data_IF_003020444120
#
_entry.id   IF_003020444120
#
_cell.length_a   1.000
_cell.length_b   1.000
_cell.length_c   1.000
_cell.angle_alpha   90.00
_cell.angle_beta   90.00
_cell.angle_gamma   90.00
#
_symmetry.space_group_name_H-M   'P 1'
#
loop_
_entity.id
_entity.type
_entity.pdbx_description
1 polymer ?
#
# COMPACT_ATOMS: atom_id res chain seq x y z
N UNK A 1 3.89 -17.20 -15.52
CA UNK A 1 2.86 -16.65 -17.01
C UNK A 1 3.24 -17.33 -18.27
N UNK A 2 4.03 -17.12 -18.80
CA UNK A 2 4.73 -17.48 -20.22
C UNK A 2 4.50 -19.30 -20.84
N UNK A 3 4.88 -19.71 -19.31
CA UNK A 3 4.99 -21.13 -19.72
C UNK A 3 3.17 -21.44 -19.70
N UNK A 4 1.96 -21.14 -19.04
CA UNK A 4 0.56 -21.33 -19.03
C UNK A 4 0.43 -20.94 -20.18
N UNK A 5 0.59 -19.67 -21.13
CA UNK A 5 0.17 -18.90 -22.15
C UNK A 5 0.32 -19.39 -23.23
N UNK A 6 1.97 -20.05 -23.17
CA UNK A 6 2.47 -21.09 -24.38
C UNK A 6 1.70 -22.56 -24.46
N UNK A 7 1.07 -23.11 -23.27
CA UNK A 7 0.55 -24.29 -23.43
C UNK A 7 -0.34 -24.31 -23.49
N UNK A 8 -1.55 -22.93 -23.49
CA UNK A 8 -3.18 -23.02 -23.39
C UNK A 8 -3.83 -23.78 -24.25
N UNK A 9 -3.39 -23.63 -25.41
CA UNK A 9 -3.60 -24.33 -26.65
C UNK A 9 -3.36 -25.77 -27.04
N UNK A 10 -2.55 -26.29 -25.85
CA UNK A 10 -2.43 -27.79 -25.67
C UNK A 10 -3.51 -28.57 -25.12
N UNK A 11 -4.46 -27.67 -24.07
CA UNK A 11 -5.31 -28.07 -23.26
C UNK A 11 -7.01 -27.99 -24.12
N UNK A 12 -7.55 -28.91 -24.23
CA UNK A 12 -8.67 -28.70 -24.01
C UNK A 12 -10.11 -28.20 -23.14
N UNK A 13 -9.54 -26.56 -23.75
CA UNK A 13 -10.53 -26.00 -22.71
C UNK A 13 -11.42 -24.91 -23.52
N UNK A 14 -12.76 -24.81 -23.16
CA UNK A 14 -14.01 -23.74 -23.92
C UNK A 14 -13.08 -22.22 -24.20
N UNK A 15 -13.51 -21.32 -24.97
CA UNK A 15 -13.03 -20.06 -25.57
C UNK A 15 -13.06 -19.10 -23.95
N UNK A 16 -13.88 -19.79 -23.18
CA UNK A 16 -14.17 -19.00 -22.01
C UNK A 16 -13.33 -19.16 -21.10
N UNK A 17 -13.04 -20.21 -20.95
CA UNK A 17 -12.13 -20.74 -19.86
C UNK A 17 -10.76 -19.93 -20.49
N UNK A 18 -10.00 -20.11 -21.90
CA UNK A 18 -9.10 -19.93 -22.14
C UNK A 18 -8.70 -18.38 -21.96
N UNK A 19 -9.76 -17.27 -22.20
CA UNK A 19 -9.97 -16.06 -22.03
C UNK A 19 -9.79 -15.35 -20.73
N UNK A 20 -10.48 -16.50 -19.68
CA UNK A 20 -9.98 -16.28 -18.19
C UNK A 20 -8.93 -16.54 -18.10
N UNK A 21 -8.52 -17.13 -18.33
CA UNK A 21 -7.02 -17.92 -17.47
C UNK A 21 -5.41 -17.13 -18.42
N UNK A 22 -6.22 -16.30 -19.70
CA UNK A 22 -5.22 -15.81 -20.05
C UNK A 22 -5.30 -14.39 -19.52
N UNK A 23 -6.54 -13.52 -19.01
CA UNK A 23 -6.83 -12.45 -18.58
C UNK A 23 -5.87 -12.48 -16.94
N UNK A 24 -6.24 -13.62 -16.21
CA UNK A 24 -5.74 -13.53 -14.96
C UNK A 24 -4.09 -13.74 -14.92
N UNK A 25 -3.31 -14.30 -15.80
CA UNK A 25 -2.22 -14.50 -16.34
C UNK A 25 -1.62 -13.30 -16.84
N UNK A 26 -2.48 -12.48 -17.47
CA UNK A 26 -1.82 -11.03 -18.24
C UNK A 26 -1.53 -10.57 -17.14
N UNK A 27 -2.57 -10.30 -16.21
CA UNK A 27 -3.00 -9.68 -14.63
C UNK A 27 -1.55 -10.03 -13.48
N UNK A 28 -1.38 -11.10 -13.40
CA UNK A 28 -0.06 -11.41 -12.45
C UNK A 28 1.12 -11.51 -13.56
N UNK A 29 1.50 -11.39 -14.83
CA UNK A 29 2.45 -10.76 -15.34
C UNK A 29 2.88 -9.13 -15.34
N UNK A 30 1.22 -8.64 -15.88
CA UNK A 30 1.28 -7.08 -15.20
C UNK A 30 2.25 -6.17 -13.72
N UNK A 31 1.22 -7.18 -12.82
CA UNK A 31 1.80 -6.98 -11.57
C UNK A 31 3.21 -7.23 -11.01
N UNK A 32 3.96 -8.20 -11.75
CA UNK A 32 4.93 -8.33 -11.60
C UNK A 32 6.08 -7.13 -12.34
N UNK A 33 6.06 -6.69 -13.75
CA UNK A 33 6.03 -6.06 -14.49
C UNK A 33 6.21 -4.78 -14.01
N UNK A 34 5.04 -4.08 -13.45
CA UNK A 34 4.74 -2.79 -12.54
C UNK A 34 5.55 -2.87 -11.04
N UNK A 35 5.98 -4.27 -10.33
CA UNK A 35 6.56 -4.18 -9.14
C UNK A 35 8.31 -3.90 -9.69
N UNK A 36 8.80 -4.25 -10.15
CA UNK A 36 10.38 -4.25 -10.78
C UNK A 36 10.53 -2.80 -11.52
N UNK A 37 9.48 -2.30 -12.63
CA UNK A 37 9.39 -0.73 -12.72
C UNK A 37 10.03 0.39 -11.43
N UNK A 38 8.53 -0.13 -10.96
CA UNK A 38 8.84 0.82 -10.08
C UNK A 38 10.11 0.35 -8.77
N UNK A 39 10.88 -0.62 -8.97
CA UNK A 39 11.52 -0.74 -8.34
C UNK A 39 13.32 -0.91 -8.50
N UNK A 40 13.20 -1.00 -9.73
CA UNK A 40 14.70 -1.43 -10.38
C UNK A 40 14.97 -0.74 -11.87
N UNK A 41 13.49 0.27 -12.19
CA UNK A 41 13.37 0.77 -13.32
C UNK A 41 13.32 -0.12 -14.23
N UNK A 42 14.13 -0.32 -15.79
CA UNK A 42 14.11 -1.09 -16.99
C UNK A 42 14.47 -2.45 -16.46
N UNK A 43 14.05 -3.53 -16.89
CA UNK A 43 14.32 -4.50 -16.58
C UNK A 43 14.18 -5.50 -18.14
N UNK A 44 15.00 -6.87 -18.45
CA UNK A 44 14.86 -7.50 -19.32
C UNK A 44 12.73 -7.88 -19.51
N UNK A 45 12.19 -7.39 -20.39
CA UNK A 45 11.18 -8.07 -20.57
C UNK A 45 11.31 -9.63 -21.19
N UNK A 46 10.52 -10.42 -20.78
CA UNK A 46 10.89 -11.96 -21.03
C UNK A 46 9.43 -12.56 -21.28
N UNK A 47 8.75 -12.42 -22.65
CA UNK A 47 7.24 -12.89 -22.94
C UNK A 47 7.22 -14.13 -23.60
N UNK A 48 8.15 -15.43 -23.66
CA UNK A 48 8.17 -16.82 -23.66
C UNK A 48 9.01 -17.32 -22.96
N UNK A 49 9.24 -18.65 -23.11
CA UNK A 49 9.84 -19.69 -22.35
C UNK A 49 11.07 -19.36 -22.94
N UNK A 50 12.21 -19.42 -22.33
CA UNK A 50 13.72 -18.99 -22.57
C UNK A 50 14.07 -20.06 -21.78
N UNK A 51 15.65 -20.47 -21.98
CA UNK A 51 16.56 -21.33 -21.55
C UNK A 51 17.40 -20.41 -20.67
N UNK A 52 18.09 -21.14 -19.82
CA UNK A 52 19.19 -20.57 -19.01
C UNK A 52 20.16 -20.04 -19.57
N UNK A 53 20.47 -20.49 -21.18
CA UNK A 53 21.44 -19.54 -21.71
C UNK A 53 21.03 -18.45 -21.90
N UNK A 54 19.76 -18.08 -22.89
CA UNK A 54 18.98 -17.12 -22.99
C UNK A 54 19.18 -16.14 -21.87
N UNK A 55 18.81 -16.90 -21.07
CA UNK A 55 18.52 -15.65 -19.84
C UNK A 55 19.62 -14.52 -19.53
N UNK A 56 20.24 -15.23 -19.57
CA UNK A 56 22.08 -14.82 -19.35
C UNK A 56 22.51 -14.10 -20.47
N UNK A 57 22.21 -13.56 -21.22
CA UNK A 57 22.20 -12.70 -22.50
C UNK A 57 21.30 -11.70 -22.72
N UNK A 58 20.30 -11.50 -22.35
CA UNK A 58 19.47 -10.38 -21.98
C UNK A 58 20.12 -9.27 -21.68
N UNK A 59 19.62 -8.30 -22.45
CA UNK A 59 19.76 -6.66 -22.21
C UNK A 59 18.85 -6.14 -21.07
N UNK A 60 18.74 -5.21 -20.05
CA UNK A 60 17.64 -4.76 -19.73
C UNK A 60 16.70 -3.69 -20.69
N UNK A 61 15.62 -3.61 -20.66
CA UNK A 61 14.73 -2.84 -21.57
C UNK A 61 14.83 -1.25 -21.11
N UNK A 62 14.13 0.13 -21.19
CA UNK A 62 13.86 1.13 -20.74
C UNK A 62 13.18 0.90 -19.50
N UNK A 63 13.02 1.81 -18.72
CA UNK A 63 11.95 2.02 -17.87
C UNK A 63 10.66 2.24 -18.53
N UNK A 64 10.44 2.87 -19.44
CA UNK A 64 9.06 3.05 -20.09
C UNK A 64 8.71 1.95 -21.03
N UNK A 65 9.81 1.43 -21.74
CA UNK A 65 9.45 -0.47 -22.01
C UNK A 65 8.85 -1.23 -20.66
N UNK A 66 9.38 -0.99 -20.47
CA UNK A 66 9.27 -1.71 -18.87
C UNK A 66 6.92 -2.10 -18.11
N UNK A 67 7.66 -0.11 -17.70
CA UNK A 67 5.97 0.02 -17.89
C UNK A 67 5.25 -0.32 -19.11
N UNK A 68 5.43 0.05 -20.02
CA UNK A 68 4.66 -0.46 -21.44
C UNK A 68 4.44 -1.76 -21.33
N UNK A 69 5.02 -2.77 -21.10
CA UNK A 69 4.86 -3.99 -21.14
C UNK A 69 3.84 -4.62 -19.90
N UNK A 70 3.62 -3.60 -18.50
CA UNK A 70 2.71 -4.07 -17.32
C UNK A 70 1.55 -3.49 -18.11
N UNK A 71 1.46 -2.48 -18.96
CA UNK A 71 0.15 -1.84 -19.10
C UNK A 71 -0.65 -2.52 -20.78
N UNK A 72 0.49 -3.12 -21.48
CA UNK A 72 -0.36 -4.11 -22.48
C UNK A 72 -0.48 -5.29 -21.60
N UNK A 73 -0.32 -6.07 -20.80
CA UNK A 73 -0.74 -7.17 -19.71
C UNK A 73 -2.03 -6.68 -19.54
N UNK A 74 -2.02 -5.80 -18.63
CA UNK A 74 -3.16 -4.77 -17.94
C UNK A 74 -4.29 -4.96 -19.12
N UNK A 75 -4.39 -4.50 -19.91
CA UNK A 75 -5.43 -4.25 -21.74
C UNK A 75 -5.94 -5.68 -21.84
N UNK A 76 -4.91 -6.23 -21.96
CA UNK A 76 -4.99 -7.86 -22.05
C UNK A 76 -6.33 -8.71 -21.29
N UNK A 77 -5.57 -8.22 -19.79
CA UNK A 77 -6.30 -8.55 -18.69
C UNK A 77 -7.93 -8.49 -18.52
N UNK A 78 -8.34 -6.94 -18.71
CA UNK A 78 -8.83 -6.01 -18.60
C UNK A 78 -10.46 -6.57 -19.58
N UNK A 79 -9.51 -6.97 -20.83
CA UNK A 79 -10.33 -6.96 -22.01
C UNK A 79 -11.65 -8.35 -21.67
N UNK A 80 -10.63 -9.42 -20.84
CA UNK A 80 -10.99 -11.31 -21.02
C UNK A 80 -11.38 -11.14 -19.53
N UNK A 81 -11.30 -10.24 -18.16
CA UNK A 81 -11.97 -10.72 -16.78
C UNK A 81 -12.93 -10.11 -16.77
N UNK A 82 -14.10 -10.63 -16.53
CA UNK A 82 -15.44 -10.41 -15.66
C UNK A 82 -15.22 -9.27 -14.43
N UNK A 83 -16.87 -8.75 -14.55
CA UNK A 83 -16.23 -7.88 -13.47
C UNK A 83 -16.06 -8.23 -12.10
N UNK A 84 -17.21 -9.78 -11.83
CA UNK A 84 -17.08 -10.29 -10.40
C UNK A 84 -16.66 -11.52 -10.99
N UNK A 85 -15.24 -12.02 -10.25
CA UNK A 85 -14.34 -13.40 -9.74
C UNK A 85 -15.70 -14.45 -9.64
N UNK A 86 -15.27 -15.55 -9.75
CA UNK A 86 -16.05 -16.82 -9.62
C UNK A 86 -15.67 -17.28 -7.98
N UNK A 87 -14.65 -16.96 -7.62
CA UNK A 87 -14.20 -17.07 -6.65
C UNK A 87 -12.92 -16.15 -5.99
N UNK A 88 -13.25 -15.80 -4.88
CA UNK A 88 -12.41 -14.53 -4.19
C UNK A 88 -10.81 -14.76 -4.63
N UNK A 89 -10.04 -13.20 -4.08
CA UNK A 89 -8.49 -13.67 -4.51
C UNK A 89 -8.30 -13.45 -5.78
N UNK A 90 -9.13 -14.07 -6.82
CA UNK A 90 -9.04 -14.09 -8.56
C UNK A 90 -9.40 -12.57 -8.94
N UNK A 91 -8.12 -11.98 -9.99
CA UNK A 91 -8.28 -11.19 -10.66
C UNK A 91 -9.54 -11.23 -11.45
N UNK A 92 -10.01 -9.56 -11.02
CA UNK A 92 -11.24 -8.77 -11.87
C UNK A 92 -10.97 -7.66 -13.09
N UNK A 93 -12.10 -7.17 -13.43
CA UNK A 93 -11.72 -6.25 -14.74
C UNK A 93 -11.62 -4.91 -13.88
N UNK A 94 -11.48 -4.99 -12.79
CA UNK A 94 -12.07 -3.94 -11.72
C UNK A 94 -10.45 -4.04 -11.23
N UNK A 95 -9.75 -4.82 -10.90
CA UNK A 95 -8.60 -5.39 -10.38
C UNK A 95 -7.51 -4.75 -11.55
N UNK A 96 -7.62 -5.41 -12.28
CA UNK A 96 -7.11 -4.77 -14.03
C UNK A 96 -6.88 -3.29 -13.98
N UNK A 97 -7.84 -2.65 -14.24
CA UNK A 97 -7.99 -1.44 -14.35
C UNK A 97 -7.72 -0.68 -13.06
N UNK A 98 -7.64 -1.04 -11.86
CA UNK A 98 -7.33 -0.14 -10.80
C UNK A 98 -5.60 -0.51 -10.91
N UNK A 99 -5.00 -1.60 -11.18
CA UNK A 99 -3.68 -1.63 -11.08
C UNK A 99 -3.01 -0.96 -11.97
N UNK A 100 -3.46 -0.81 -13.66
CA UNK A 100 -3.26 -0.13 -14.60
C UNK A 100 -3.25 1.98 -14.38
N UNK A 101 -4.48 2.37 -13.47
CA UNK A 101 -4.63 3.39 -13.04
C UNK A 101 -3.20 4.00 -12.24
N UNK A 102 -3.19 2.78 -11.10
CA UNK A 102 -1.81 2.96 -10.15
C UNK A 102 -0.57 3.11 -11.38
N UNK A 103 -0.03 2.05 -12.27
CA UNK A 103 1.28 2.36 -13.13
C UNK A 103 0.88 3.75 -13.96
N UNK A 104 0.00 4.15 -14.53
CA UNK A 104 -0.28 5.36 -14.92
C UNK A 104 -0.29 7.01 -14.04
N UNK A 105 -0.48 6.68 -12.64
CA UNK A 105 -0.30 7.55 -11.64
C UNK A 105 1.28 7.47 -11.08
N UNK A 106 2.03 6.63 -11.19
CA UNK A 106 3.44 6.49 -10.45
C UNK A 106 4.24 6.95 -12.28
N UNK A 107 3.88 6.85 -13.01
CA UNK A 107 4.04 7.66 -14.52
C UNK A 107 4.20 9.39 -14.15
N UNK A 108 3.61 9.47 -13.07
CA UNK A 108 2.33 11.24 -14.01
C UNK A 108 1.52 11.16 -14.96
N UNK A 109 1.01 10.02 -15.67
CA UNK A 109 -0.06 10.34 -16.70
C UNK A 109 -1.24 10.64 -15.77
N UNK A 110 -1.44 11.70 -15.47
CA UNK A 110 -2.91 12.07 -15.20
C UNK A 110 -4.49 11.88 -15.71
N UNK A 111 -3.81 12.06 -16.69
CA UNK A 111 -5.30 12.19 -17.92
C UNK A 111 -5.43 10.92 -17.83
N UNK A 112 -4.87 9.39 -17.83
CA UNK A 112 -4.92 8.31 -18.36
C UNK A 112 -5.09 7.59 -16.93
N UNK A 113 -5.07 8.28 -15.44
CA UNK A 113 -5.38 7.61 -14.39
C UNK A 113 -7.44 8.54 -14.57
N UNK A 114 -7.46 9.35 -14.70
CA UNK A 114 -8.73 9.96 -14.84
C UNK A 114 -9.82 8.59 -15.79
N UNK A 115 -9.06 8.72 -17.06
CA UNK A 115 -9.55 7.71 -17.36
C UNK A 115 -9.76 6.08 -17.41
N UNK A 116 -9.06 5.54 -16.82
CA UNK A 116 -8.96 4.14 -15.48
C UNK A 116 -10.26 4.29 -14.39
N UNK A 117 -10.12 5.25 -13.72
CA UNK A 117 -10.78 5.77 -12.71
C UNK A 117 -12.45 6.07 -13.13
N UNK A 118 -12.96 6.56 -14.45
CA UNK A 118 -13.85 6.68 -15.07
C UNK A 118 -14.50 5.15 -15.98
N UNK A 119 -13.75 4.12 -16.43
CA UNK A 119 -14.01 2.56 -16.17
C UNK A 119 -14.53 2.55 -14.72
N UNK A 120 -13.60 2.45 -13.62
CA UNK A 120 -14.01 1.75 -12.44
C UNK A 120 -15.13 2.00 -12.22
N UNK A 121 -15.50 3.41 -12.01
CA UNK A 121 -16.92 3.87 -11.27
C UNK A 121 -18.03 3.47 -12.30
N UNK A 122 -17.44 3.65 -13.76
CA UNK A 122 -18.87 2.89 -14.73
C UNK A 122 -19.00 1.34 -14.29
N UNK A 123 -18.30 0.71 -13.43
CA UNK A 123 -18.54 -0.91 -13.28
C UNK A 123 -19.83 -0.97 -12.07
N UNK A 124 -19.79 -0.04 -11.21
CA UNK A 124 -20.75 0.46 -10.29
C UNK A 124 -20.67 -0.68 -8.88
N UNK A 125 -19.51 -1.31 -8.97
CA UNK A 125 -19.20 -2.62 -7.80
C UNK A 125 -18.98 -1.81 -6.60
N UNK A 126 -17.57 -1.07 -6.83
CA UNK A 126 -16.77 -0.61 -5.59
C UNK A 126 -17.68 0.99 -5.01
N UNK A 127 -16.75 0.64 -3.73
CA UNK A 127 -17.09 1.95 -2.54
C UNK A 127 -16.40 2.00 -1.64
N UNK A 128 -16.65 2.87 -0.79
CA UNK A 128 -15.98 2.77 0.80
C UNK A 128 -16.88 1.80 1.50
N UNK A 129 -16.13 1.31 2.43
CA UNK A 129 -16.60 0.26 3.28
C UNK A 129 -17.01 1.29 4.29
N UNK A 130 -18.05 1.04 5.47
CA UNK A 130 -18.52 1.60 6.44
C UNK A 130 -17.59 1.96 7.37
N UNK A 131 -16.88 0.94 7.77
CA UNK A 131 -15.16 0.96 8.81
C UNK A 131 -14.22 0.87 8.09
N UNK A 132 -13.60 1.76 8.88
CA UNK A 132 -12.55 1.66 8.73
C UNK A 132 -11.10 0.96 9.56
N UNK A 133 -11.72 0.86 10.48
CA UNK A 133 -11.08 -0.32 11.68
C UNK A 133 -11.50 -1.90 10.99
N UNK A 134 -13.28 -2.17 10.97
CA UNK A 134 -13.39 -2.79 10.23
C UNK A 134 -12.98 -3.52 8.84
N UNK A 135 -12.45 -2.74 8.06
CA UNK A 135 -11.95 -2.92 6.54
C UNK A 135 -10.97 -3.63 6.71
N UNK A 136 -9.63 -4.05 7.98
CA UNK A 136 -8.92 -4.76 8.24
C UNK A 136 -9.07 -5.91 8.87
N UNK A 137 -10.19 -6.34 9.24
CA UNK A 137 -10.98 -7.49 10.06
C UNK A 137 -11.32 -8.58 9.21
N UNK A 138 -10.64 -9.64 9.56
CA UNK A 138 -11.09 -10.80 8.71
C UNK A 138 -12.82 -11.30 8.38
N UNK A 139 -13.68 -11.19 9.56
CA UNK A 139 -14.60 -10.92 8.93
C UNK A 139 -15.03 -10.34 7.99
N UNK A 140 -15.00 -9.39 7.31
CA UNK A 140 -15.33 -8.10 6.83
C UNK A 140 -14.08 -8.37 5.05
N UNK A 141 -13.49 -8.94 5.17
CA UNK A 141 -12.63 -9.40 3.73
C UNK A 141 -13.97 -9.57 2.43
N UNK A 142 -12.97 -9.19 1.17
CA UNK A 142 -14.11 -9.13 0.05
C UNK A 142 -15.06 -8.64 0.04
N UNK A 143 -14.52 -7.16 0.68
CA UNK A 143 -15.89 -6.28 1.21
C UNK A 143 -15.38 -5.26 -0.19
N UNK A 144 -16.88 -4.58 -0.84
CA UNK A 144 -16.77 -3.41 -1.78
C UNK A 144 -16.16 -2.55 -2.05
N UNK A 145 -15.14 -2.35 -0.83
CA UNK A 145 -14.24 -1.43 -1.02
C UNK A 145 -12.48 -2.06 -1.65
N UNK A 146 -12.26 -3.18 -1.64
CA UNK A 146 -11.31 -3.87 -1.97
C UNK A 146 -11.29 -4.54 -3.26
N UNK A 147 -10.60 -3.67 -4.34
CA UNK A 147 -10.65 -4.11 -5.37
C UNK A 147 -9.71 -5.66 -5.94
N UNK A 148 -8.35 -5.82 -5.28
CA UNK A 148 -7.28 -6.64 -4.95
C UNK A 148 -6.65 -7.08 -3.54
N UNK A 149 -6.63 -7.99 -3.41
CA UNK A 149 -6.03 -8.56 -2.12
C UNK A 149 -5.68 -9.88 -2.74
N UNK A 150 -4.37 -10.53 -1.29
CA UNK A 150 -3.81 -11.30 -1.43
C UNK A 150 -4.75 -12.43 -0.35
N UNK A 151 -5.30 -13.50 -1.09
CA UNK A 151 -6.21 -14.38 0.30
C UNK A 151 -4.83 -15.43 1.52
N UNK A 152 -5.01 -15.36 2.48
CA UNK A 152 -4.53 -15.89 3.38
C UNK A 152 -5.64 -16.75 4.05
N UNK A 153 -5.29 -18.23 4.33
CA UNK A 153 -6.08 -19.15 4.87
C UNK A 153 -5.66 -19.67 6.44
N UNK A 154 -6.43 -19.93 7.38
CA UNK A 154 -6.48 -19.85 8.89
C UNK A 154 -6.79 -21.54 8.84
N UNK A 155 -5.34 -22.40 9.23
CA UNK A 155 -6.02 -23.93 10.10
C UNK A 155 -4.55 -24.83 9.96
N UNK A 156 -4.72 -25.85 10.23
CA UNK A 156 -3.74 -26.84 9.96
C UNK A 156 -2.62 -26.65 8.64
N UNK A 157 -3.56 -26.45 7.66
CA UNK A 157 -2.53 -26.30 6.81
C UNK A 157 -2.92 -24.61 5.72
N UNK A 158 -2.57 -23.99 6.92
CA UNK A 158 -2.58 -22.94 7.16
C UNK A 158 -1.32 -22.24 5.56
N UNK A 159 -1.83 -21.27 4.75
CA UNK A 159 -1.08 -20.15 4.27
C UNK A 159 -0.97 -18.73 4.33
N UNK A 160 -0.46 -19.11 6.41
CA UNK A 160 -0.54 -17.61 6.54
C UNK A 160 0.44 -16.60 6.33
N UNK A 161 0.36 -15.36 6.68
CA UNK A 161 1.24 -14.57 6.34
C UNK A 161 2.01 -14.06 7.69
N UNK A 162 3.15 -13.31 7.38
CA UNK A 162 4.34 -12.98 8.82
C UNK A 162 3.92 -11.64 8.85
N UNK A 163 2.63 -11.03 8.83
CA UNK A 163 2.40 -9.96 9.25
C UNK A 163 2.57 -9.52 10.73
N UNK A 164 2.09 -10.68 11.18
CA UNK A 164 1.73 -10.53 12.75
C UNK A 164 2.64 -10.75 13.76
N UNK A 165 4.31 -10.97 13.11
CA UNK A 165 5.17 -11.08 13.81
C UNK A 165 6.24 -10.15 13.03
N UNK A 166 5.76 -9.01 12.41
CA UNK A 166 6.26 -7.69 12.48
C UNK A 166 5.46 -6.62 12.96
N UNK A 167 4.09 -6.37 12.97
CA UNK A 167 3.73 -5.75 13.54
C UNK A 167 2.92 -5.88 14.98
N UNK A 168 3.65 -6.80 16.20
CA UNK A 168 4.03 -7.07 17.38
C UNK A 168 3.75 -5.90 17.99
N UNK A 169 2.62 -6.36 19.11
CA UNK A 169 2.81 -5.01 20.47
C UNK A 169 3.86 -5.58 22.05
N UNK A 170 4.77 -6.59 21.82
CA UNK A 170 5.57 -6.86 22.66
C UNK A 170 5.30 -7.14 24.44
N UNK A 171 3.73 -7.42 24.11
CA UNK A 171 3.46 -7.35 25.54
C UNK A 171 2.09 -8.29 25.61
N UNK A 172 1.71 -8.63 26.74
CA UNK A 172 0.47 -9.27 26.68
C UNK A 172 0.75 -11.13 26.01
N UNK A 173 -0.58 -11.66 25.75
CA UNK A 173 -0.41 -13.05 25.43
C UNK A 173 0.35 -12.83 23.64
N UNK A 174 0.48 -11.78 23.21
CA UNK A 174 0.81 -11.70 22.64
C UNK A 174 2.40 -10.97 21.76
N UNK A 175 3.24 -11.55 22.32
CA UNK A 175 4.81 -11.03 22.83
C UNK A 175 5.25 -11.34 21.19
N UNK A 176 5.71 -10.88 20.45
CA UNK A 176 5.40 -10.50 18.61
C UNK A 176 6.59 -9.40 18.32
N UNK A 177 7.42 -9.42 17.77
CA UNK A 177 8.46 -9.04 17.02
C UNK A 177 7.74 -7.57 16.59
N UNK A 178 8.02 -6.31 17.40
CA UNK A 178 7.47 -4.98 16.40
C UNK A 178 8.30 -4.64 15.42
N UNK A 179 8.39 -4.89 14.38
CA UNK A 179 9.91 -4.51 13.25
C UNK A 179 9.16 -3.50 12.45
N UNK A 180 8.00 -3.27 12.35
CA UNK A 180 6.77 -2.11 11.70
C UNK A 180 6.59 -1.41 12.89
N UNK A 181 7.06 -0.26 13.13
CA UNK A 181 6.09 0.68 14.10
C UNK A 181 5.53 1.91 13.29
N UNK A 182 4.89 3.16 13.79
CA UNK A 182 4.82 4.13 13.76
C UNK A 182 5.81 5.18 13.95
N UNK A 183 6.29 6.05 12.76
CA UNK A 183 6.78 6.87 13.46
C UNK A 183 6.49 8.17 13.80
N UNK A 184 7.15 8.75 14.69
CA UNK A 184 6.77 9.92 15.59
C UNK A 184 6.16 11.05 14.58
N UNK A 185 6.41 11.03 13.48
CA UNK A 185 6.06 12.44 12.32
C UNK A 185 4.94 11.72 11.39
N UNK A 186 4.38 10.33 11.45
CA UNK A 186 3.19 9.78 11.10
C UNK A 186 2.54 9.82 11.95
N UNK A 187 2.00 9.82 13.08
CA UNK A 187 1.58 10.00 14.31
C UNK A 187 1.17 11.62 14.33
N UNK A 188 2.32 12.61 14.07
CA UNK A 188 1.91 13.72 13.93
C UNK A 188 1.60 14.35 13.21
N UNK A 189 1.19 13.73 12.16
CA UNK A 189 0.44 14.17 10.69
C UNK A 189 -0.79 13.51 10.61
N UNK A 190 -1.23 12.72 11.56
CA UNK A 190 -2.97 12.73 12.49
C UNK A 190 -3.29 14.38 12.30
N UNK A 191 -4.66 15.03 11.66
CA UNK A 191 -4.56 15.96 12.74
C UNK A 191 -5.90 15.80 14.02
N UNK A 192 -6.39 16.76 14.71
CA UNK A 192 -7.64 16.76 15.12
C UNK A 192 -8.62 16.52 15.02
N UNK A 193 -9.56 16.34 15.54
CA UNK A 193 -11.35 15.71 14.65
C UNK A 193 -11.36 17.27 14.23
N UNK A 194 -11.35 18.02 15.26
CA UNK A 194 -12.32 19.53 14.66
C UNK A 194 -11.22 20.36 14.38
N UNK A 195 -10.09 20.00 13.86
CA UNK A 195 -9.24 20.95 13.17
C UNK A 195 -8.08 21.84 14.50
N UNK A 196 -8.40 21.84 15.70
CA UNK A 196 -7.72 22.27 16.38
C UNK A 196 -5.83 22.15 17.05
N UNK A 197 -5.59 22.93 17.41
CA UNK A 197 -3.50 22.18 17.31
C UNK A 197 -3.70 21.07 18.73
N UNK A 198 -3.28 19.86 18.34
CA UNK A 198 -2.91 19.00 18.80
C UNK A 198 -2.77 19.50 20.83
N UNK A 199 -3.17 19.25 21.70
CA UNK A 199 -2.84 19.65 22.89
C UNK A 199 -1.64 18.51 23.49
N UNK A 200 -0.66 19.33 24.12
CA UNK A 200 0.51 18.82 24.06
C UNK A 200 0.81 17.96 25.23
N UNK A 201 -0.38 18.53 26.21
CA UNK A 201 -0.34 17.46 27.84
C UNK A 201 -1.18 16.21 27.47
N UNK A 202 -1.90 16.46 26.33
CA UNK A 202 -2.97 14.91 25.93
C UNK A 202 -2.52 14.47 24.16
N UNK A 203 -1.44 14.32 23.92
CA UNK A 203 -1.03 14.13 22.25
C UNK A 203 -2.32 13.14 21.74
N UNK A 204 -2.56 12.48 22.33
CA UNK A 204 -3.26 11.31 21.57
C UNK A 204 -4.88 11.45 21.91
N UNK A 205 -5.77 12.68 22.60
CA UNK A 205 -7.13 13.05 22.82
C UNK A 205 -7.35 13.91 21.39
N UNK A 206 -8.43 13.60 21.02
CA UNK A 206 -9.24 14.09 20.22
C UNK A 206 -8.61 14.54 18.19
N UNK A 207 -8.07 13.31 18.20
CA UNK A 207 -7.38 12.66 16.97
C UNK A 207 -8.39 12.11 15.93
N UNK A 208 -7.97 12.81 15.03
CA UNK A 208 -8.51 11.27 13.84
C UNK A 208 -8.44 10.38 14.49
N UNK A 209 -9.23 9.38 13.94
CA UNK A 209 -10.06 8.22 14.67
C UNK A 209 -9.36 7.18 14.12
N UNK A 210 -8.27 7.46 12.71
CA UNK A 210 -7.13 6.49 12.16
C UNK A 210 -6.40 6.12 12.76
N UNK A 211 -5.81 6.99 13.77
CA UNK A 211 -4.32 7.06 14.29
C UNK A 211 -4.63 6.21 15.05
N UNK A 212 -5.92 6.35 16.42
CA UNK A 212 -6.09 4.74 16.87
C UNK A 212 -5.95 3.63 16.60
N UNK A 213 -6.87 3.45 14.82
CA UNK A 213 -6.89 2.28 14.43
C UNK A 213 -5.92 1.66 13.67
N UNK A 214 -4.80 2.59 13.31
CA UNK A 214 -3.11 2.36 12.27
C UNK A 214 -2.47 1.74 14.06
N UNK A 215 -2.35 2.55 15.06
CA UNK A 215 -1.60 2.54 16.12
C UNK A 215 -2.52 2.16 17.35
N UNK A 216 -1.59 1.67 18.48
CA UNK A 216 -1.53 1.24 19.71
C UNK A 216 -1.75 2.12 20.36
N UNK A 217 -2.79 3.06 21.25
CA UNK A 217 -2.56 4.20 21.93
C UNK A 217 -2.07 3.85 23.38
N UNK A 218 -1.35 4.93 24.15
CA UNK A 218 -1.48 4.58 25.16
C UNK A 218 -2.93 4.93 25.83
N UNK A 219 -2.99 4.12 27.25
CA UNK A 219 -4.44 4.12 27.84
C UNK A 219 -5.75 3.57 26.56
N UNK A 220 -5.00 3.37 25.68
CA UNK A 220 -6.11 2.03 24.63
C UNK A 220 -6.62 0.74 25.36
N UNK A 221 -7.78 0.13 25.11
CA UNK A 221 -7.59 -1.56 25.33
C UNK A 221 -7.50 -1.58 23.50
N UNK A 222 -6.43 -2.89 23.53
CA UNK A 222 -6.22 -3.90 22.68
C UNK A 222 -5.99 -5.34 23.04
N UNK A 223 -6.22 -6.48 22.44
CA UNK A 223 -5.98 -7.69 22.87
C UNK A 223 -5.89 -8.32 24.19
N UNK A 224 -7.20 -7.79 24.47
CA UNK A 224 -7.96 -8.41 26.26
C UNK A 224 -6.99 -7.67 27.29
N UNK A 225 -6.18 -6.77 26.73
CA UNK A 225 -5.00 -5.60 27.85
C UNK A 225 -4.92 -4.40 27.75
N UNK A 226 -5.61 -3.47 29.10
CA UNK A 226 -5.58 -2.26 29.02
C UNK A 226 -3.84 -1.32 28.61
N UNK A 227 -3.90 -0.90 27.88
CA UNK A 227 -2.14 -0.27 27.81
C UNK A 227 -1.85 1.18 28.99
N UNK A 228 -0.93 1.50 29.55
CA UNK A 228 -0.87 2.20 30.38
C UNK A 228 -0.50 3.86 29.66
N UNK A 229 -1.48 4.77 30.50
CA UNK A 229 -1.28 6.13 29.59
C UNK A 229 -0.28 6.60 29.81
N UNK A 230 1.21 5.61 29.78
CA UNK A 230 2.35 6.60 29.37
C UNK A 230 2.92 5.62 28.40
N UNK A 231 4.15 6.03 27.74
CA UNK A 231 5.08 5.20 26.88
C UNK A 231 5.93 4.97 27.77
N UNK A 232 6.36 5.25 28.67
CA UNK A 232 8.00 4.73 29.47
C UNK A 232 8.06 5.37 30.81
N UNK A 233 9.13 5.01 31.70
CA UNK A 233 9.90 3.46 31.18
C UNK A 233 9.31 2.18 32.04
N UNK A 234 9.45 1.14 31.28
CA UNK A 234 9.18 -0.05 31.45
C UNK A 234 7.25 -0.37 31.41
N UNK A 235 7.06 0.80 30.32
CA UNK A 235 5.71 0.71 29.73
C UNK A 235 5.66 -0.65 28.92
N UNK A 236 3.95 -0.91 28.25
CA UNK A 236 3.98 -2.03 27.74
C UNK A 236 4.58 -1.62 26.27
N UNK A 237 4.86 -0.54 25.56
CA UNK A 237 5.43 -0.57 24.29
C UNK A 237 6.82 -0.61 24.22
N UNK A 238 7.31 -0.57 26.05
CA UNK A 238 8.84 -1.31 25.69
C UNK A 238 9.12 -2.56 25.31
N UNK A 239 9.80 -2.90 24.20
CA UNK A 239 10.31 -4.11 24.02
C UNK A 239 11.13 -4.87 24.69
N UNK A 240 11.31 -5.89 25.56
CA UNK A 240 12.40 -5.69 25.91
C UNK A 240 13.76 -6.44 24.80
N UNK A 241 14.68 -5.34 25.07
CA UNK A 241 15.77 -5.06 24.58
C UNK A 241 16.12 -4.05 23.40
N UNK A 242 14.76 -3.85 22.73
CA UNK A 242 14.71 -2.69 21.70
C UNK A 242 14.63 -1.21 22.17
N UNK A 243 15.59 -0.38 21.87
CA UNK A 243 15.65 0.87 21.83
C UNK A 243 14.52 1.52 21.30
N UNK A 244 13.75 1.18 20.91
CA UNK A 244 12.78 1.26 19.82
C UNK A 244 11.26 1.77 20.32
N UNK A 245 11.57 3.25 21.30
CA UNK A 245 9.93 3.47 22.57
C UNK A 245 8.95 3.81 21.67
N UNK A 246 8.27 3.10 20.45
CA UNK A 246 7.48 3.80 19.72
C UNK A 246 5.78 3.27 20.16
N UNK A 247 5.07 3.55 19.42
CA UNK A 247 3.65 3.29 19.46
C UNK A 247 3.49 1.51 18.66
N UNK A 248 2.80 0.54 19.05
CA UNK A 248 3.14 -0.25 17.99
C UNK A 248 1.81 -0.66 16.79
N UNK A 249 2.11 -1.22 16.26
CA UNK A 249 0.73 -1.02 14.97
C UNK A 249 -0.41 -2.02 15.77
N UNK A 250 -1.28 -0.99 15.13
CA UNK A 250 -2.75 -1.78 15.52
C UNK A 250 -3.52 -2.34 13.94
N UNK A 251 -3.05 -1.85 12.85
CA UNK A 251 -3.74 -2.12 11.48
C UNK A 251 -3.07 -3.49 11.12
N UNK A 252 -3.84 -4.34 10.20
CA UNK A 252 -3.56 -5.50 9.90
C UNK A 252 -3.40 -6.42 11.45
N UNK A 253 -4.42 -6.64 12.31
CA UNK A 253 -4.19 -6.86 13.22
C UNK A 253 -5.14 -7.59 13.52
N UNK A 254 -5.62 -8.97 14.21
CA UNK A 254 -6.54 -9.52 14.67
C UNK A 254 -7.22 -8.81 16.03
N UNK A 255 -8.42 -8.22 16.29
CA UNK A 255 -8.92 -7.97 17.27
C UNK A 255 -9.10 -8.91 18.59
N UNK A 256 -9.56 -10.10 18.48
CA UNK A 256 -10.22 -10.78 19.16
C UNK A 256 -8.64 -11.56 19.62
N UNK A 257 -8.14 -11.61 21.20
CA UNK A 257 -7.01 -12.16 21.31
C UNK A 257 -7.81 -13.46 21.59
N UNK A 258 -8.35 -14.48 21.70
CA UNK A 258 -9.30 -15.89 21.22
C UNK A 258 -8.89 -16.42 20.12
N UNK A 259 -8.77 -15.54 18.65
CA UNK A 259 -8.47 -16.05 17.25
C UNK A 259 -7.52 -15.42 16.79
N UNK A 260 -6.43 -15.09 17.98
CA UNK A 260 -4.72 -14.94 17.81
C UNK A 260 -4.43 -16.54 16.90
N UNK A 261 -4.08 -16.76 15.50
CA UNK A 261 -3.18 -17.50 15.37
C UNK A 261 -1.46 -17.87 15.73
N UNK A 262 -1.02 -18.94 15.63
CA UNK A 262 0.26 -19.24 15.65
C UNK A 262 0.87 -18.29 15.00
N UNK A 263 2.35 -17.69 15.27
CA UNK A 263 3.15 -17.31 14.90
C UNK A 263 3.75 -17.63 13.44
N UNK A 264 3.19 -16.42 12.05
CA UNK A 264 3.77 -17.02 10.88
C UNK A 264 2.53 -17.01 10.42
N UNK A 265 1.15 -17.21 11.02
CA UNK A 265 0.12 -18.03 10.24
C UNK A 265 -0.72 -17.04 10.34
N UNK A 266 -1.09 -15.56 10.79
CA UNK A 266 -2.43 -14.95 10.40
C UNK A 266 -2.93 -14.93 8.75
N UNK A 267 -4.13 -14.75 9.38
CA UNK A 267 -4.87 -15.11 8.27
C UNK A 267 -5.95 -14.37 7.55
N UNK A 268 -4.78 -12.67 8.09
CA UNK A 268 -5.53 -11.47 7.32
C UNK A 268 -5.15 -10.95 6.08
N UNK A 269 -5.98 -10.87 5.06
CA UNK A 269 -5.88 -10.59 3.85
C UNK A 269 -5.12 -9.63 3.63
N UNK A 270 -4.14 -9.22 2.59
CA UNK A 270 -2.83 -8.01 2.30
C UNK A 270 -3.90 -7.57 1.06
N UNK A 271 -4.47 -6.56 1.73
CA UNK A 271 -5.04 -5.59 0.57
C UNK A 271 -3.92 -5.05 -0.13
N UNK A 272 -3.79 -4.96 -1.62
CA UNK A 272 -3.39 -4.57 -3.02
C UNK A 272 -3.64 -3.29 -3.12
N UNK A 273 -4.92 -3.09 -3.37
CA UNK A 273 -5.51 -2.06 -3.99
C UNK A 273 -7.28 -2.11 -3.39
N UNK A 274 -7.68 -0.72 -2.91
CA UNK A 274 -8.66 -0.36 -2.09
C UNK A 274 -9.04 0.87 -2.87
N UNK A 275 -10.88 0.86 -2.84
CA UNK A 275 -10.82 1.66 -3.60
C UNK A 275 -10.67 3.65 -2.75
N UNK A 276 -10.25 3.78 -1.66
CA UNK A 276 -9.93 4.61 -1.18
C UNK A 276 -8.70 4.81 -2.18
N UNK A 277 -7.71 4.43 -2.63
CA UNK A 277 -6.52 5.00 -2.94
C UNK A 277 -7.02 5.24 -4.79
N UNK A 278 -7.85 4.94 -5.08
CA UNK A 278 -8.79 4.63 -6.53
C UNK A 278 -8.94 6.69 -6.50
N UNK A 279 -9.82 6.78 -5.37
CA UNK A 279 -10.63 7.98 -5.09
C UNK A 279 -9.42 9.26 -4.89
N UNK A 280 -8.20 8.53 -4.06
CA UNK A 280 -6.98 9.75 -3.48
C UNK A 280 -5.90 9.87 -5.47
N UNK A 281 -6.21 8.74 -5.96
CA UNK A 281 -5.90 9.13 -7.46
C UNK A 281 -6.25 9.41 -7.79
N UNK A 282 -7.66 9.65 -8.08
CA UNK A 282 -8.79 11.08 -8.75
C UNK A 282 -8.39 12.02 -8.61
N UNK A 283 -8.69 12.45 -6.90
CA UNK A 283 -8.13 13.77 -6.16
C UNK A 283 -6.94 14.52 -7.08
N UNK A 284 -5.96 13.71 -6.88
CA UNK A 284 -4.57 14.20 -6.79
C UNK A 284 -4.05 14.40 -8.81
N UNK A 285 -4.99 13.44 -9.65
CA UNK A 285 -5.52 13.53 -11.21
C UNK A 285 -5.99 14.74 -11.38
N UNK A 286 -7.14 15.58 -11.09
CA UNK A 286 -7.64 16.10 -11.00
C UNK A 286 -7.09 18.02 -10.72
N UNK A 287 -5.98 18.16 -9.59
CA UNK A 287 -5.68 18.54 -9.19
C UNK A 287 -3.86 19.17 -10.20
N UNK A 288 -3.55 17.92 -10.49
CA UNK A 288 -2.48 17.98 -11.73
C UNK A 288 -2.81 18.26 -13.09
N UNK A 289 -3.85 17.52 -13.88
CA UNK A 289 -4.42 17.89 -14.57
C UNK A 289 -5.43 19.44 -14.74
N UNK A 290 -5.01 20.30 -14.01
CA UNK A 290 -5.30 21.42 -13.83
C UNK A 290 -7.33 21.47 -13.53
N UNK A 291 -7.87 20.61 -13.15
CA UNK A 291 -8.71 20.03 -12.97
C UNK A 291 -9.65 20.86 -11.78
N UNK A 292 -11.27 21.59 -11.60
CA UNK A 292 -12.03 21.72 -10.62
C UNK A 292 -11.17 21.35 -8.95
N UNK A 293 -10.53 22.46 -8.63
CA UNK A 293 -9.86 22.09 -7.08
C UNK A 293 -11.40 21.87 -6.15
N UNK A 294 -12.51 22.46 -6.29
CA UNK A 294 -13.43 22.04 -5.24
C UNK A 294 -13.97 20.54 -5.38
N UNK A 295 -14.00 19.67 -6.48
CA UNK A 295 -14.42 18.74 -6.92
C UNK A 295 -13.42 17.50 -6.00
N UNK A 296 -11.76 18.12 -6.56
CA UNK A 296 -10.67 17.24 -5.61
C UNK A 296 -11.25 17.29 -3.87
N UNK A 297 -11.54 18.56 -3.53
CA UNK A 297 -11.36 18.43 -2.09
C UNK A 297 -12.89 17.97 -1.79
N UNK A 298 -14.20 17.89 -2.87
CA UNK A 298 -15.12 17.16 -2.17
C UNK A 298 -14.80 15.40 -2.11
N UNK A 299 -13.66 14.78 -2.95
CA UNK A 299 -13.40 13.86 -2.33
C UNK A 299 -12.37 13.72 -1.71
N UNK A 300 -11.92 14.30 -1.33
CA UNK A 300 -11.40 14.12 0.33
C UNK A 300 -12.31 14.29 1.28
N UNK A 301 -13.28 15.10 1.52
CA UNK A 301 -14.39 15.51 2.35
C UNK A 301 -15.23 14.09 2.77
N UNK A 302 -15.39 13.37 1.13
CA UNK A 302 -16.42 12.05 0.93
C UNK A 302 -15.11 10.95 2.48
N UNK A 303 -13.88 10.93 1.73
CA UNK A 303 -12.93 9.87 2.46
C UNK A 303 -13.32 10.00 4.20
N UNK A 304 -13.67 11.96 4.37
CA UNK A 304 -13.06 12.35 5.78
C UNK A 304 -14.69 11.84 7.26
N UNK A 305 -15.97 11.29 5.91
CA UNK A 305 -16.82 11.99 6.75
C UNK A 305 -18.16 10.23 6.33
N UNK A 306 -17.88 9.68 5.03
CA UNK A 306 -18.94 8.66 4.64
C UNK A 306 -18.68 7.53 5.44
N UNK A 307 -17.79 7.01 6.01
CA UNK A 307 -17.51 6.12 7.26
C UNK A 307 -18.03 6.16 8.66
N UNK A 308 -18.63 5.40 9.20
CA UNK A 308 -19.43 5.52 10.26
C UNK A 308 -18.76 5.67 11.14
N UNK A 309 -17.46 5.42 11.60
CA UNK A 309 -15.78 5.32 12.43
C UNK A 309 -14.90 6.47 12.07
N UNK A 310 -14.96 7.15 11.12
CA UNK A 310 -14.50 8.31 10.49
C UNK A 310 -15.04 9.80 10.76
N UNK A 311 -14.77 10.58 11.40
CA UNK A 311 -16.01 11.70 11.00
C UNK A 311 -14.78 12.72 11.58
N UNK A 312 -14.13 13.44 10.78
CA UNK A 312 -13.28 14.45 10.84
C UNK A 312 -13.82 15.81 10.49
N UNK A 313 -13.43 17.28 10.79
CA UNK A 313 -13.62 18.28 9.80
C UNK A 313 -13.22 18.06 8.63
N UNK A 314 -14.73 18.87 7.66
CA UNK A 314 -14.40 19.12 6.07
C UNK A 314 -13.39 19.86 6.51
N UNK A 315 -12.74 19.88 4.74
CA UNK A 315 -11.69 20.99 4.34
C UNK A 315 -12.68 21.73 3.58
N UNK A 316 -12.42 22.92 3.79
CA UNK A 316 -12.94 24.17 2.81
C UNK A 316 -12.79 23.96 1.14
N UNK A 317 -13.49 24.17 0.65
CA UNK A 317 -13.45 24.01 -0.96
C UNK A 317 -13.03 24.99 -1.70
N UNK A 318 -12.82 26.38 -0.69
CA UNK A 318 -12.17 27.36 -1.48
C UNK A 318 -10.64 27.46 -1.14
N UNK A 319 -9.76 26.94 -1.89
CA UNK A 319 -8.95 27.15 -1.50
C UNK A 319 -7.52 26.90 -2.97
N UNK A 320 -6.41 27.16 -2.47
CA UNK A 320 -5.68 27.42 -3.89
C UNK A 320 -5.33 26.10 -4.22
N UNK A 321 -4.78 25.94 -5.31
CA UNK A 321 -4.55 24.28 -6.11
C UNK A 321 -3.26 23.96 -5.45
N UNK A 322 -2.35 24.46 -5.17
CA UNK A 322 -1.04 24.50 -4.26
C UNK A 322 -1.50 23.57 -2.81
N UNK A 323 -2.44 24.32 -2.36
CA UNK A 323 -3.13 23.99 -0.83
C UNK A 323 -3.48 23.34 -1.00
N UNK A 324 -4.55 22.68 -1.61
CA UNK A 324 -5.29 21.38 -2.36
C UNK A 324 -4.23 20.21 -2.44
N UNK A 325 -3.36 20.43 -3.28
CA UNK A 325 -2.17 19.52 -3.95
C UNK A 325 -1.62 18.82 -2.08
N UNK A 326 -1.17 19.68 -1.05
CA UNK A 326 -0.86 19.50 0.16
C UNK A 326 -1.41 18.74 0.66
N UNK A 327 -3.19 19.14 0.66
CA UNK A 327 -4.12 18.31 1.36
C UNK A 327 -4.76 16.98 0.95
N UNK A 328 -4.52 16.91 -0.58
CA UNK A 328 -4.86 15.24 -1.10
C UNK A 328 -3.30 14.72 -0.60
N UNK A 329 -2.26 15.11 -0.64
CA UNK A 329 -0.84 14.29 -0.75
C UNK A 329 -1.12 13.94 1.34
N UNK A 330 -1.33 14.81 2.27
CA UNK A 330 -1.93 14.39 3.50
C UNK A 330 -2.82 13.85 3.57
N UNK A 331 -3.84 14.17 2.91
CA UNK A 331 -4.96 12.25 3.08
C UNK A 331 -4.53 11.29 2.82
N UNK A 332 -4.00 11.25 1.39
CA UNK A 332 -3.17 10.05 1.02
C UNK A 332 -2.44 9.38 2.09
N UNK A 333 -1.65 10.19 2.83
CA UNK A 333 -0.43 9.46 3.50
C UNK A 333 -1.74 8.87 4.84
N UNK A 334 -2.37 9.94 5.16
CA UNK A 334 -3.24 9.20 6.20
C UNK A 334 -3.81 8.31 5.88
N UNK A 335 -4.64 8.11 5.14
CA UNK A 335 -5.70 6.64 4.97
C UNK A 335 -5.08 5.64 4.40
N UNK A 336 -3.85 6.08 3.89
CA UNK A 336 -3.15 4.87 3.00
C UNK A 336 -1.89 4.75 4.01
N UNK A 337 -2.09 4.80 5.23
CA UNK A 337 -1.15 4.47 6.22
C UNK A 337 -0.27 3.14 6.49
N UNK A 338 0.22 2.24 6.39
CA UNK A 338 1.11 1.04 6.52
C UNK A 338 0.48 0.30 5.44
N UNK A 339 0.42 0.58 4.38
CA UNK A 339 0.02 -0.39 2.90
C UNK A 339 0.96 -0.62 2.44
N UNK A 340 2.35 0.24 2.47
CA UNK A 340 3.29 0.01 1.74
C UNK A 340 3.26 0.84 0.32
N UNK A 341 2.38 2.25 0.57
CA UNK A 341 2.65 3.03 -1.02
C UNK A 341 3.58 4.65 -0.79
N UNK A 342 3.35 5.16 0.52
CA UNK A 342 4.17 6.06 0.85
C UNK A 342 5.49 5.87 0.43
N UNK A 343 6.01 5.02 0.22
CA UNK A 343 7.58 5.13 -0.54
C UNK A 343 7.61 5.77 -1.60
N UNK A 344 6.33 4.98 -2.49
CA UNK A 344 5.85 5.35 -3.67
C UNK A 344 5.52 6.59 -4.25
N UNK A 345 5.10 7.27 -3.24
CA UNK A 345 4.39 8.49 -3.49
C UNK A 345 5.75 9.82 -2.73
N UNK A 346 6.45 9.53 -2.15
CA UNK A 346 7.74 9.92 -1.67
C UNK A 346 8.68 10.58 -2.61
N UNK A 347 9.31 9.12 -3.66
CA UNK A 347 9.97 9.31 -5.07
C UNK A 347 8.57 9.98 -6.01
N UNK A 348 7.66 9.73 -6.31
CA UNK A 348 7.43 10.44 -7.81
C UNK A 348 6.56 11.73 -7.25
N UNK A 349 6.33 12.14 -5.99
CA UNK A 349 6.38 13.73 -5.40
C UNK A 349 7.63 14.46 -5.10
N UNK A 350 8.91 13.57 -5.64
CA UNK A 350 10.10 13.98 -5.36
C UNK A 350 10.34 14.88 -3.90
N UNK A 351 9.98 14.47 -2.64
CA UNK A 351 9.82 14.77 -1.89
C UNK A 351 11.10 14.75 -0.67
N UNK A 352 11.78 13.68 -0.92
CA UNK A 352 12.60 12.83 -0.12
C UNK A 352 13.86 13.68 0.03
N UNK A 353 14.18 14.62 -0.55
CA UNK A 353 15.16 15.64 -0.37
C UNK A 353 14.22 16.21 1.47
N UNK A 354 13.17 16.76 1.35
CA UNK A 354 12.70 17.47 2.14
C UNK A 354 12.33 16.59 3.62
N UNK A 355 12.04 15.39 3.33
CA UNK A 355 11.90 14.63 4.39
C UNK A 355 13.10 13.87 5.29
N UNK A 356 14.06 13.66 4.25
CA UNK A 356 15.37 13.33 4.65
C UNK A 356 16.57 14.18 5.14
N UNK A 357 17.35 14.28 6.40
CA UNK A 357 17.71 13.16 7.40
C UNK A 357 16.34 13.40 7.82
N UNK A 358 15.44 11.69 8.44
CA UNK A 358 15.21 11.87 9.71
C UNK A 358 15.23 11.38 10.34
N UNK A 359 15.20 11.92 11.60
CA UNK A 359 15.36 11.80 12.97
C UNK A 359 14.66 11.00 13.59
N UNK A 360 15.03 9.77 14.58
CA UNK A 360 14.01 9.16 15.32
C UNK A 360 14.67 9.61 17.03
N UNK A 361 13.98 9.78 17.67
CA UNK A 361 13.97 9.77 18.77
C UNK A 361 12.94 9.63 19.44
N UNK A 362 13.47 8.98 20.66
CA UNK A 362 12.72 8.27 21.85
C UNK A 362 11.38 9.39 22.35
N UNK A 363 11.57 8.90 23.47
CA UNK A 363 9.91 9.30 24.11
C UNK A 363 11.32 10.58 25.20
N UNK A 364 12.62 10.58 25.34
CA UNK A 364 12.67 11.46 26.37
C UNK A 364 13.97 12.42 25.01
N UNK A 365 13.69 12.78 23.91
CA UNK A 365 14.21 13.37 22.84
C UNK A 365 15.40 12.79 22.23
N UNK A 366 16.11 11.19 23.17
CA UNK A 366 17.18 11.07 22.48
C UNK A 366 17.24 10.78 21.32
N UNK A 367 18.61 10.68 20.98
CA UNK A 367 18.77 10.02 19.27
C UNK A 367 18.25 8.63 18.97
N UNK A 368 17.77 7.89 18.58
CA UNK A 368 17.27 6.48 18.56
C UNK A 368 18.59 5.88 16.99
N UNK A 369 17.93 6.78 15.98
CA UNK A 369 18.22 6.78 15.07
C UNK A 369 17.94 7.36 13.96
N UNK A 370 19.08 7.28 12.55
CA UNK A 370 19.03 8.90 11.73
C UNK A 370 18.73 8.06 10.58
N UNK A 371 17.58 8.08 9.52
CA UNK A 371 17.30 7.65 8.77
C UNK A 371 17.80 8.60 7.08
N UNK A 372 18.79 7.74 6.65
CA UNK A 372 19.41 8.79 5.62
C UNK A 372 20.39 9.29 6.12
N UNK A 373 20.99 9.23 7.14
CA UNK A 373 21.93 10.43 7.41
C UNK A 373 22.72 11.27 7.01
N UNK A 374 23.22 10.83 5.99
CA UNK A 374 23.70 11.76 4.27
C UNK A 374 22.82 12.47 3.50
N UNK A 375 21.33 12.73 3.66
CA UNK A 375 20.30 12.60 3.03
C UNK A 375 19.84 11.90 1.76
N UNK A 376 18.75 12.85 1.42
CA UNK A 376 18.40 11.96 0.29
C UNK A 376 19.11 12.21 -0.94
N UNK A 377 19.23 10.88 -2.04
CA UNK A 377 20.11 11.07 -3.14
C UNK A 377 18.55 10.27 -3.47
N UNK A 378 19.16 11.27 -5.20
CA UNK A 378 18.19 10.67 -6.03
C UNK A 378 17.75 9.01 -6.58
N UNK A 379 19.07 8.90 -6.77
CA UNK A 379 19.58 7.13 -7.31
C UNK A 379 18.62 5.97 -6.28
N UNK A 380 18.38 6.66 -4.56
CA UNK A 380 17.57 6.01 -4.23
C UNK A 380 16.17 6.01 -4.20
N UNK A 381 15.79 6.39 -5.46
CA UNK A 381 14.23 6.17 -6.04
C UNK A 381 14.36 4.88 -6.90
N UNK A 382 15.58 4.21 -6.97
CA UNK A 382 15.56 2.91 -8.21
C UNK A 382 16.26 1.71 -7.26
N UNK A 383 15.56 0.93 -6.74
CA UNK A 383 17.08 -0.02 -5.83
C UNK A 383 18.26 -0.27 -6.61
N UNK A 384 19.25 -0.90 -6.08
CA UNK A 384 20.62 -1.44 -7.13
C UNK A 384 20.56 -3.01 -7.58
N UNK A 385 20.53 -3.41 -8.62
CA UNK A 385 19.80 -4.62 -9.17
C UNK A 385 21.44 -5.31 -8.48
N UNK A 386 20.71 -6.55 -7.77
CA UNK A 386 21.21 -7.36 -7.05
C UNK A 386 22.94 -8.21 -8.28
N UNK A 387 23.66 -7.82 -7.38
CA UNK A 387 25.20 -8.43 -7.56
C UNK A 387 24.96 -9.91 -8.50
N UNK A 388 24.00 -10.68 -7.02
CA UNK A 388 24.21 -12.15 -7.82
C UNK A 388 23.51 -12.59 -9.00
N UNK A 389 22.71 -11.53 -9.77
CA UNK A 389 21.63 -11.55 -10.94
C UNK A 389 23.03 -10.82 -11.67
N UNK A 390 23.74 -10.08 -11.78
CA UNK A 390 25.08 -9.07 -12.16
C UNK A 390 25.58 -10.38 -12.58
N UNK A 391 25.93 -11.21 -11.69
CA UNK A 391 27.14 -11.85 -11.35
C UNK A 391 26.96 -13.20 -12.49
N UNK A 392 25.41 -13.45 -12.62
CA UNK A 392 24.86 -14.71 -13.92
C UNK A 392 24.85 -14.00 -15.43
N UNK A 393 24.43 -12.67 -15.26
CA UNK A 393 24.42 -12.17 -16.55
C UNK A 393 24.93 -10.81 -16.75
N UNK A 394 26.22 -10.71 -17.00
CA UNK A 394 27.11 -9.35 -17.43
C UNK A 394 26.62 -7.99 -18.54
N UNK A 395 25.36 -8.75 -18.83
CA UNK A 395 24.87 -7.50 -19.61
C UNK A 395 23.65 -6.62 -19.00
N UNK A 396 23.75 -6.90 -17.36
CA UNK A 396 22.72 -6.36 -16.47
C UNK A 396 23.81 -5.21 -16.15
N UNK A 397 23.33 -3.71 -16.41
CA UNK A 397 23.67 -2.90 -16.21
C UNK A 397 23.47 -2.32 -14.96
N UNK A 398 24.39 -1.86 -13.64
CA UNK A 398 23.90 -1.17 -12.71
C UNK A 398 22.83 0.14 -12.68
N UNK A 399 22.21 0.57 -11.88
CA UNK A 399 21.06 1.51 -11.68
C UNK A 399 22.16 3.03 -11.59
N UNK A 400 22.10 3.80 -12.32
CA UNK A 400 22.99 5.14 -12.05
C UNK A 400 22.85 5.67 -10.19
N UNK A 401 24.65 5.68 -9.95
CA UNK A 401 24.60 6.16 -8.46
C UNK A 401 25.08 4.72 -7.57
N UNK A 402 24.68 3.05 -7.91
CA UNK A 402 24.84 2.28 -7.22
C UNK A 402 26.20 1.48 -7.78
#
# INVERSE_FOLDING_TARGET
ANYLLACMDLVDLSEEAKAKYSGETHFLRGLAYSVLAETYGGVPIILTNISTEEARSLKRASLEETWQQALDDYEVAITNLGVDAPEPGRATKGAALGMKMRAYLYQGKYKEVLACVEQIDALKKYGLFHSYEGLFDPANENNKEVLFDIQYIEGENSQGSYIDQYCGTGTGSWTRGSRYVPTDDLVAAYETIDGSPVDPENPYENRDPRLGFTAVLPGSYFLGYRFPNYLYPGGAFNHAGNRLKHLSTRKYRIQDESKLPPSGQSYINDIILRYADVLLSKAEAIIETNGNVADAIAILNRIRTERDDVKISLLQTSMSREEAREKVRHERRIELALEGRYWSDVKRWKIGKTLYPMIIKDHEGSVIETKFPNGYLEYYDLLPIPDSERSLNPNLDQNPGW
#
